data_IF_358615546256
#
_entry.id   IF_358615546256
#
_cell.length_a   1.000
_cell.length_b   1.000
_cell.length_c   1.000
_cell.angle_alpha   90.00
_cell.angle_beta   90.00
_cell.angle_gamma   90.00
#
_symmetry.space_group_name_H-M   'P 1'
#
loop_
_entity.id
_entity.type
_entity.pdbx_description
1 polymer ?
#
# COMPACT_ATOMS: atom_id res chain seq x y z
N UNK A 1 -8.14 -7.64 -11.71
CA UNK A 1 -7.52 -8.37 -11.13
C UNK A 1 -6.30 -8.69 -11.75
N UNK A 2 -5.28 -7.87 -10.46
CA UNK A 2 -4.10 -7.80 -10.59
C UNK A 2 -3.32 -8.77 -11.06
N UNK A 3 -2.26 -8.46 -12.06
CA UNK A 3 -1.19 -9.73 -12.33
C UNK A 3 -0.11 -9.31 -11.92
N UNK A 4 0.80 -10.48 -12.29
CA UNK A 4 1.82 -10.43 -11.41
C UNK A 4 3.13 -9.01 -12.32
N UNK A 5 2.92 -8.74 -13.63
CA UNK A 5 3.09 -7.19 -14.39
C UNK A 5 3.26 -6.18 -13.32
N UNK A 6 1.91 -6.45 -13.47
CA UNK A 6 1.35 -4.79 -13.04
C UNK A 6 1.86 -4.75 -11.54
N UNK A 7 1.63 -5.93 -10.19
CA UNK A 7 2.05 -6.00 -9.34
C UNK A 7 3.82 -5.49 -9.58
N UNK A 8 4.54 -6.18 -10.02
CA UNK A 8 5.99 -5.61 -10.07
C UNK A 8 6.28 -4.39 -10.60
N UNK A 9 5.52 -3.53 -11.79
CA UNK A 9 5.57 -2.52 -12.29
C UNK A 9 5.44 -1.08 -10.99
N UNK A 10 4.12 -1.71 -10.75
CA UNK A 10 3.77 -0.66 -9.27
C UNK A 10 4.99 -0.59 -8.20
N UNK A 11 5.57 -1.63 -7.69
CA UNK A 11 6.41 -1.83 -6.74
C UNK A 11 8.04 -1.18 -7.12
N UNK A 12 8.52 -1.52 -8.10
CA UNK A 12 9.08 -0.70 -8.73
C UNK A 12 8.96 0.80 -8.89
N UNK A 13 7.67 1.23 -8.71
CA UNK A 13 7.94 2.77 -8.65
C UNK A 13 7.84 2.76 -7.05
N UNK A 14 7.67 2.07 -6.06
CA UNK A 14 7.89 2.29 -4.71
C UNK A 14 8.66 3.44 -4.44
N UNK A 15 7.57 4.71 -3.30
CA UNK A 15 8.15 5.48 -2.80
C UNK A 15 9.86 5.36 -1.90
N UNK A 16 10.68 6.11 -2.19
CA UNK A 16 11.82 5.87 -1.10
C UNK A 16 11.57 5.79 0.15
N UNK A 17 10.68 6.84 0.79
CA UNK A 17 10.20 6.67 1.79
C UNK A 17 9.37 4.94 2.39
N UNK A 18 9.35 4.09 1.59
CA UNK A 18 8.71 3.27 1.68
C UNK A 18 9.47 2.12 2.15
N UNK A 19 10.51 2.32 2.78
CA UNK A 19 11.73 1.50 2.91
C UNK A 19 11.73 0.75 4.16
N UNK A 20 12.82 0.11 4.66
CA UNK A 20 12.84 -0.70 6.29
C UNK A 20 13.12 -0.28 7.39
N UNK A 21 12.32 0.87 7.60
CA UNK A 21 13.05 1.53 9.13
C UNK A 21 11.65 1.00 9.86
N UNK A 22 12.52 0.31 10.47
CA UNK A 22 11.87 -0.51 12.12
C UNK A 22 10.94 0.57 12.83
N UNK A 23 11.51 1.23 12.63
CA UNK A 23 10.93 3.23 13.71
C UNK A 23 9.25 2.67 12.91
N UNK A 24 8.84 2.57 11.98
CA UNK A 24 7.51 2.97 10.88
C UNK A 24 6.74 1.38 10.58
N UNK A 25 5.54 1.42 10.50
CA UNK A 25 5.01 0.57 9.56
C UNK A 25 4.89 1.14 8.31
N UNK A 26 5.18 -0.28 7.81
CA UNK A 26 4.69 0.00 6.09
C UNK A 26 4.06 -0.79 4.87
N UNK A 27 2.98 -0.41 4.58
CA UNK A 27 2.53 -1.38 4.25
C UNK A 27 1.93 -0.92 2.50
N UNK A 28 1.50 -2.21 1.78
CA UNK A 28 0.76 -1.79 0.52
C UNK A 28 -0.34 -2.25 0.53
N UNK A 29 -1.06 -1.40 -0.02
CA UNK A 29 -2.68 -1.94 0.16
C UNK A 29 -3.19 -1.86 -1.53
N UNK A 30 -3.47 -3.11 -1.53
CA UNK A 30 -3.76 -3.81 -2.88
C UNK A 30 -5.43 -3.18 -2.89
N UNK A 31 -5.58 -2.92 -4.23
CA UNK A 31 -7.04 -2.38 -4.68
C UNK A 31 -7.62 -3.42 -5.72
N UNK A 32 -8.87 -3.52 -5.08
CA UNK A 32 -9.69 -4.38 -5.84
C UNK A 32 -10.69 -3.83 -6.64
N UNK A 33 -10.92 -4.05 -7.96
CA UNK A 33 -12.02 -3.61 -8.67
C UNK A 33 -13.04 -4.13 -8.73
N UNK A 34 -14.79 -3.28 -8.40
CA UNK A 34 -14.09 -1.62 -9.23
C UNK A 34 -13.28 -0.88 -8.62
N UNK A 35 -13.26 -0.99 -8.12
CA UNK A 35 -12.41 0.49 -7.03
C UNK A 35 -11.00 0.60 -7.80
N UNK A 36 -10.42 1.97 -7.39
CA UNK A 36 -9.52 2.38 -7.76
C UNK A 36 -8.78 3.06 -7.29
N UNK A 37 -7.31 2.96 -7.21
CA UNK A 37 -6.68 3.99 -6.08
C UNK A 37 -6.86 5.47 -5.77
N UNK A 38 -7.82 6.20 -6.53
CA UNK A 38 -7.91 7.22 -6.74
C UNK A 38 -9.14 7.74 -5.76
N UNK A 39 -10.12 6.71 -5.90
CA UNK A 39 -11.41 6.36 -4.77
C UNK A 39 -10.96 5.71 -3.50
N UNK A 40 -10.16 5.21 -3.16
CA UNK A 40 -9.81 4.71 -2.19
C UNK A 40 -9.06 5.80 -1.32
N UNK A 41 -7.83 7.00 -2.10
CA UNK A 41 -7.64 7.78 -1.61
C UNK A 41 -8.47 8.81 -1.28
N UNK A 42 -9.88 9.36 -2.10
CA UNK A 42 -10.09 10.54 -1.76
C UNK A 42 -11.42 9.74 -0.63
N UNK A 43 -12.00 8.48 0.14
CA UNK A 43 -12.55 8.07 1.16
C UNK A 43 -11.59 7.97 1.86
N UNK A 44 -10.30 7.50 1.87
CA UNK A 44 -9.73 8.04 3.10
C UNK A 44 -8.97 8.73 3.58
N UNK A 45 -9.40 10.45 2.53
CA UNK A 45 -9.61 11.10 2.84
C UNK A 45 -7.73 12.16 2.98
N UNK A 46 -7.63 13.33 3.28
CA UNK A 46 -6.32 14.02 3.00
C UNK A 46 -4.87 13.24 4.13
N UNK A 47 -4.30 12.61 3.90
CA UNK A 47 -3.19 12.73 4.54
C UNK A 47 -2.97 13.78 5.76
N UNK A 48 -2.27 13.05 6.83
CA UNK A 48 -1.67 13.85 7.76
C UNK A 48 -0.12 14.07 7.54
N UNK A 49 0.64 14.68 6.46
CA UNK A 49 1.95 14.86 6.96
C UNK A 49 3.16 14.32 7.44
N UNK A 50 2.97 15.02 9.14
CA UNK A 50 4.05 14.95 9.89
C UNK A 50 3.22 13.39 11.01
N UNK A 51 2.26 12.85 10.23
CA UNK A 51 2.18 11.00 10.99
C UNK A 51 2.32 10.15 9.67
N UNK A 52 1.84 10.57 8.94
CA UNK A 52 1.96 9.59 7.72
C UNK A 52 2.21 10.20 6.38
N UNK A 53 2.99 8.70 5.54
CA UNK A 53 3.36 9.28 4.09
C UNK A 53 1.90 7.98 3.38
N UNK A 54 1.22 8.47 2.30
CA UNK A 54 1.24 8.03 1.14
C UNK A 54 1.42 8.27 -0.53
N UNK A 55 1.53 7.35 -1.27
CA UNK A 55 1.32 7.33 -2.46
C UNK A 55 0.43 6.37 -3.17
N UNK A 56 0.27 6.42 -4.13
CA UNK A 56 -0.35 5.33 -5.29
C UNK A 56 0.60 4.92 -6.86
N UNK A 57 0.84 3.75 -7.04
CA UNK A 57 1.06 3.20 -8.62
C UNK A 57 0.06 2.17 -8.87
N UNK A 58 -0.54 2.60 -9.88
CA UNK A 58 -1.46 1.67 -10.45
C UNK A 58 -2.40 1.23 -9.21
N UNK A 59 -2.64 0.25 -8.88
CA UNK A 59 -3.73 -0.27 -8.02
C UNK A 59 -2.62 -1.01 -6.75
N UNK A 60 -1.99 -0.15 -6.56
CA UNK A 60 -1.06 -0.59 -5.07
C UNK A 60 -0.87 0.83 -4.46
N UNK A 61 -1.21 1.01 -3.39
CA UNK A 61 -0.87 2.26 -2.46
C UNK A 61 -0.11 2.32 -1.46
N UNK A 62 1.08 2.57 -1.93
CA UNK A 62 1.66 2.29 -0.55
C UNK A 62 1.52 3.12 0.93
N UNK A 63 1.89 2.79 2.14
CA UNK A 63 1.51 3.83 3.54
C UNK A 63 2.72 3.51 4.23
N UNK A 64 3.50 4.67 5.14
CA UNK A 64 4.20 4.33 5.56
C UNK A 64 3.62 5.29 7.08
N UNK A 65 3.98 5.09 8.13
CA UNK A 65 3.53 5.69 9.20
C UNK A 65 4.43 5.34 10.83
N UNK A 66 5.09 6.52 11.25
CA UNK A 66 5.82 6.13 12.28
C UNK A 66 5.22 5.16 13.82
N UNK A 67 5.90 4.48 14.25
CA UNK A 67 4.92 3.80 14.97
C UNK A 67 4.73 4.25 16.56
N UNK A 68 5.69 5.26 16.83
CA UNK A 68 5.36 6.19 17.72
C UNK A 68 4.43 7.30 17.84
N UNK A 69 3.38 7.39 16.77
CA UNK A 69 2.47 8.55 16.35
C UNK A 69 1.15 7.46 15.65
N UNK A 70 1.59 6.18 15.47
CA UNK A 70 0.54 5.62 14.93
C UNK A 70 -1.02 6.11 14.69
N UNK A 71 -1.35 5.98 16.36
CA UNK A 71 -2.59 6.14 16.83
C UNK A 71 -3.19 7.79 16.00
N UNK A 72 -2.28 8.59 15.82
CA UNK A 72 -2.60 10.06 15.11
C UNK A 72 -3.03 10.16 13.12
N UNK A 73 -2.44 8.96 12.85
CA UNK A 73 -2.83 8.94 11.65
C UNK A 73 -4.41 9.07 10.89
N UNK A 74 -4.44 9.20 9.93
CA UNK A 74 -5.54 8.94 9.04
C UNK A 74 -5.93 7.83 8.65
N UNK A 75 -5.06 7.08 8.00
CA UNK A 75 -5.08 6.04 7.26
C UNK A 75 -5.04 4.32 7.90
N UNK A 76 -4.50 4.57 9.36
CA UNK A 76 -5.30 3.31 10.25
C UNK A 76 -6.65 3.34 10.34
N UNK A 77 -7.48 4.60 9.98
CA UNK A 77 -8.98 4.58 10.71
C UNK A 77 -9.54 3.55 8.79
N UNK A 78 -8.79 3.52 7.78
CA UNK A 78 -9.09 3.14 6.63
C UNK A 78 -9.88 1.46 6.73
N UNK A 79 -9.87 1.00 7.87
CA UNK A 79 -10.36 -0.62 8.14
C UNK A 79 -12.04 -0.41 8.57
N UNK A 80 -11.97 0.79 9.25
CA UNK A 80 -13.49 1.48 9.05
C UNK A 80 -14.47 2.02 8.02
N UNK A 81 -13.91 2.18 7.11
CA UNK A 81 -14.38 2.70 5.95
C UNK A 81 -15.32 2.03 5.15
N UNK A 82 -15.97 2.55 3.89
CA UNK A 82 -17.10 1.95 3.57
C UNK A 82 -15.68 1.19 1.96
N UNK A 83 -14.90 1.34 2.41
CA UNK A 83 -13.63 0.74 1.06
C UNK A 83 -13.34 -0.02 1.74
N UNK A 84 -12.86 -0.42 2.98
CA UNK A 84 -12.28 -1.45 3.47
C UNK A 84 -12.62 -3.47 2.96
N UNK A 85 -13.75 -3.17 2.61
CA UNK A 85 -14.32 -4.60 1.52
C UNK A 85 -13.55 -4.77 0.08
N UNK A 86 -13.10 -3.40 -0.45
CA UNK A 86 -12.04 -3.45 -1.60
C UNK A 86 -10.82 -2.87 -2.17
N UNK A 87 -10.09 -3.26 -0.72
CA UNK A 87 -8.54 -3.26 -0.71
C UNK A 87 -8.08 -4.77 0.50
N UNK A 88 -7.18 -4.99 0.22
CA UNK A 88 -6.02 -6.07 1.04
C UNK A 88 -4.89 -5.25 1.68
N UNK A 89 -4.63 -5.47 2.70
CA UNK A 89 -3.62 -4.83 3.07
C UNK A 89 -2.55 -5.54 3.41
N UNK A 90 -1.19 -5.61 3.30
CA UNK A 90 0.04 -6.23 3.79
C UNK A 90 1.28 -5.92 4.42
N UNK A 91 1.60 -6.43 4.78
CA UNK A 91 2.96 -5.43 4.93
C UNK A 91 3.85 -5.17 4.07
N UNK A 92 5.11 -4.37 3.92
CA UNK A 92 5.93 -4.15 2.78
C UNK A 92 6.84 -5.85 2.85
N UNK A 93 7.03 -6.35 3.53
CA UNK A 93 7.95 -7.86 3.55
C UNK A 93 7.36 -9.17 2.89
N UNK A 94 5.58 -8.69 3.09
CA UNK A 94 5.26 -9.93 2.35
C UNK A 94 4.78 -9.26 0.65
N UNK A 95 4.52 -8.14 0.88
CA UNK A 95 4.70 -7.51 -0.88
C UNK A 95 5.84 -7.36 -1.74
N UNK A 96 6.95 -7.34 -0.99
CA UNK A 96 7.93 -7.80 -1.87
C UNK A 96 8.24 -9.68 -2.16
N UNK A 97 8.15 -10.25 -0.97
CA UNK A 97 7.79 -11.91 -1.07
C UNK A 97 7.31 -12.01 -2.56
N UNK A 98 5.67 -11.13 -2.59
CA UNK A 98 4.85 -11.25 -3.99
C UNK A 98 5.67 -11.35 -5.05
N UNK A 99 6.35 -10.02 -5.32
CA UNK A 99 6.51 -9.89 -6.30
C UNK A 99 8.15 -10.73 -6.26
N UNK A 100 8.98 -11.76 -5.59
CA UNK A 100 9.94 -12.53 -6.10
C UNK A 100 9.41 -13.82 -6.34
N UNK A 101 8.32 -13.84 -5.99
CA UNK A 101 7.50 -15.61 -6.43
C UNK A 101 6.76 -15.20 -7.66
N UNK A 102 6.22 -13.85 -7.81
CA UNK A 102 5.66 -13.40 -9.54
C UNK A 102 6.64 -13.43 -10.24
N UNK A 103 8.23 -12.96 -10.35
CA UNK A 103 9.17 -13.00 -11.18
C UNK A 103 9.71 -14.24 -10.94
N UNK A 104 9.97 -15.34 -10.48
CA UNK A 104 10.26 -16.60 -10.42
C UNK A 104 9.20 -17.26 -11.68
N UNK A 105 8.05 -17.21 -11.41
CA UNK A 105 7.14 -18.06 -12.17
C UNK A 105 7.08 -17.55 -13.73
N UNK A 106 7.60 -16.18 -13.97
CA UNK A 106 8.23 -16.13 -15.25
C UNK A 106 9.39 -16.22 -15.96
N UNK A 107 10.29 -17.17 -15.30
CA UNK A 107 11.95 -18.03 -15.60
C UNK A 107 10.99 -19.21 -15.98
N UNK A 108 9.87 -19.52 -15.72
CA UNK A 108 9.79 -21.28 -15.81
C UNK A 108 8.94 -20.99 -17.24
#
# INVERSE_FOLDING_TARGET
MLTAEELTEALCQAPSWWNDDPGSKHNAIFVIAPASSAMIMNEAGETKPAYEQVAYSGSVIFWSAPLATFTKTRWSGIVKSSVYPSITIRNRNTALKLQALANQLKED
#
